data_IF_101560277540
#
_entry.id   IF_101560277540
#
_cell.length_a   1.000
_cell.length_b   1.000
_cell.length_c   1.000
_cell.angle_alpha   90.00
_cell.angle_beta   90.00
_cell.angle_gamma   90.00
#
_symmetry.space_group_name_H-M   'P 1'
#
loop_
_entity.id
_entity.type
_entity.pdbx_description
1 polymer ?
#
# COMPACT_ATOMS: atom_id res chain seq x y z
N UNK A 1 -38.66 54.57 -26.50
CA UNK A 1 -38.73 53.17 -26.26
C UNK A 1 -36.79 52.65 -25.95
N UNK A 2 -35.62 53.21 -26.39
CA UNK A 2 -34.39 53.18 -26.38
C UNK A 2 -33.77 53.73 -24.96
N UNK A 3 -34.27 54.13 -24.43
CA UNK A 3 -33.58 54.64 -22.67
C UNK A 3 -33.71 53.39 -21.76
N UNK A 4 -34.54 51.96 -22.48
CA UNK A 4 -34.63 51.36 -20.92
C UNK A 4 -34.00 49.69 -21.38
N UNK A 5 -32.90 49.76 -22.77
CA UNK A 5 -32.12 48.94 -22.76
C UNK A 5 -30.56 49.29 -22.43
N UNK A 6 -30.45 50.09 -22.46
CA UNK A 6 -28.95 50.69 -21.81
C UNK A 6 -28.59 50.42 -20.15
N UNK A 7 -29.89 50.62 -19.10
CA UNK A 7 -29.52 50.14 -17.65
C UNK A 7 -29.81 48.48 -17.40
N UNK A 8 -29.88 47.82 -18.91
CA UNK A 8 -29.99 46.16 -18.35
C UNK A 8 -28.30 45.53 -18.58
N UNK A 9 -27.29 46.63 -19.60
CA UNK A 9 -26.28 46.01 -20.17
C UNK A 9 -25.09 46.20 -18.52
N UNK A 10 -25.11 47.37 -18.23
CA UNK A 10 -24.32 47.72 -16.96
C UNK A 10 -24.51 47.15 -16.06
N UNK A 11 -25.01 46.23 -15.39
CA UNK A 11 -25.72 45.27 -14.80
C UNK A 11 -24.92 44.28 -14.70
N UNK A 12 -25.75 43.43 -16.08
CA UNK A 12 -24.66 42.60 -16.40
C UNK A 12 -23.23 42.71 -16.55
N UNK A 13 -22.66 43.68 -16.68
CA UNK A 13 -20.56 43.62 -16.60
C UNK A 13 -20.42 43.44 -15.39
N UNK A 14 -21.28 44.24 -14.42
CA UNK A 14 -20.54 44.29 -12.63
C UNK A 14 -20.87 42.84 -12.26
N UNK A 15 -21.71 42.21 -13.08
CA UNK A 15 -21.75 41.11 -12.05
C UNK A 15 -20.56 39.66 -12.36
N UNK A 16 -20.11 40.05 -13.13
CA UNK A 16 -19.26 39.09 -13.69
C UNK A 16 -17.88 39.14 -13.22
N UNK A 17 -17.75 40.12 -12.94
CA UNK A 17 -16.08 40.50 -12.52
C UNK A 17 -16.17 40.01 -11.05
N UNK A 18 -17.34 40.11 -10.32
CA UNK A 18 -17.16 39.07 -8.83
C UNK A 18 -17.30 37.75 -8.85
N UNK A 19 -17.44 37.81 -10.03
CA UNK A 19 -17.47 35.79 -10.09
C UNK A 19 -16.39 35.26 -10.57
N UNK A 20 -15.49 35.90 -11.44
CA UNK A 20 -13.95 35.31 -11.62
C UNK A 20 -13.73 35.79 -10.17
N UNK A 21 -13.45 36.70 -9.31
CA UNK A 21 -12.87 36.84 -8.67
C UNK A 21 -13.39 35.38 -7.49
N UNK A 22 -14.80 35.36 -7.25
CA UNK A 22 -15.11 33.98 -6.36
C UNK A 22 -14.09 32.75 -6.66
N UNK A 23 -14.51 32.58 -8.06
CA UNK A 23 -13.71 31.61 -9.06
C UNK A 23 -12.22 31.47 -8.76
N UNK A 24 -11.76 32.16 -9.07
CA UNK A 24 -9.85 32.18 -8.60
C UNK A 24 -9.64 32.08 -6.87
N UNK A 25 -10.11 32.27 -6.22
CA UNK A 25 -10.17 32.36 -5.01
C UNK A 25 -10.41 30.89 -4.27
N UNK A 26 -11.29 30.06 -4.90
CA UNK A 26 -11.36 28.69 -4.48
C UNK A 26 -10.33 27.78 -5.45
N UNK A 27 -9.21 28.25 -6.26
CA UNK A 27 -7.92 27.67 -6.74
C UNK A 27 -6.85 27.69 -5.94
N UNK A 28 -7.05 28.60 -5.02
CA UNK A 28 -5.77 28.68 -4.20
C UNK A 28 -5.67 27.96 -3.01
N UNK A 29 -6.70 27.37 -2.52
CA UNK A 29 -7.20 26.75 -0.96
C UNK A 29 -6.16 25.38 -0.69
N UNK A 30 -5.99 25.10 -1.97
CA UNK A 30 -5.29 23.55 -1.55
C UNK A 30 -4.41 22.93 -1.83
N UNK A 31 -3.35 24.02 -2.09
CA UNK A 31 -1.52 23.49 -2.17
C UNK A 31 -1.30 24.07 -0.93
N UNK A 32 -1.59 23.24 0.00
CA UNK A 32 -0.71 23.67 1.54
C UNK A 32 -0.83 21.96 2.11
N UNK A 33 0.14 20.90 1.65
CA UNK A 33 0.15 20.01 2.14
C UNK A 33 1.33 18.79 1.39
N UNK A 34 2.14 18.46 2.34
CA UNK A 34 3.23 17.28 2.14
C UNK A 34 4.61 18.32 1.05
N UNK A 35 5.54 18.33 1.74
CA UNK A 35 6.76 18.21 1.04
C UNK A 35 7.60 17.00 2.09
N UNK A 36 7.16 15.67 1.91
CA UNK A 36 7.93 14.69 2.31
C UNK A 36 9.59 15.06 2.05
N UNK A 37 10.45 15.16 2.85
CA UNK A 37 11.50 14.98 2.00
C UNK A 37 12.04 14.41 0.90
N UNK A 38 11.86 14.82 -0.27
CA UNK A 38 12.55 13.79 -1.33
C UNK A 38 13.83 13.71 -0.99
N UNK A 39 14.90 14.43 -0.51
CA UNK A 39 16.27 14.14 -0.26
C UNK A 39 16.82 12.98 0.29
N UNK A 40 17.69 12.13 -0.56
CA UNK A 40 18.24 10.77 0.10
C UNK A 40 18.67 10.56 1.49
N UNK A 41 19.27 11.58 2.42
CA UNK A 41 18.99 11.51 3.81
C UNK A 41 19.44 12.86 4.40
N UNK A 42 18.43 13.53 4.55
CA UNK A 42 19.33 14.75 5.52
C UNK A 42 19.50 14.17 6.81
N UNK A 43 20.57 14.85 7.21
CA UNK A 43 21.61 14.38 8.21
C UNK A 43 20.78 14.94 9.42
N UNK A 44 20.80 14.53 10.62
CA UNK A 44 20.31 14.69 11.97
C UNK A 44 18.57 13.82 12.15
N UNK A 45 18.48 14.10 13.36
CA UNK A 45 17.12 13.52 13.73
C UNK A 45 16.53 15.09 13.93
N UNK A 46 14.86 14.70 13.42
CA UNK A 46 14.39 15.62 13.23
C UNK A 46 12.33 15.05 13.71
N UNK A 47 11.80 16.16 13.71
CA UNK A 47 9.96 15.63 13.82
C UNK A 47 9.57 17.11 12.81
N UNK A 48 8.84 16.59 12.26
CA UNK A 48 7.73 17.44 11.44
C UNK A 48 7.00 17.46 11.94
N UNK A 49 6.11 18.77 12.48
CA UNK A 49 4.98 18.82 12.64
C UNK A 49 3.63 19.14 11.82
N UNK A 50 2.24 18.76 12.11
CA UNK A 50 1.26 18.86 11.09
C UNK A 50 1.38 20.88 10.64
N UNK A 51 1.36 21.36 11.88
CA UNK A 51 1.84 22.98 11.63
C UNK A 51 2.69 23.71 10.42
N UNK A 52 3.39 22.35 9.63
CA UNK A 52 4.28 23.09 9.50
C UNK A 52 6.17 22.76 9.61
N UNK A 53 6.16 23.20 11.18
CA UNK A 53 7.11 23.65 12.12
C UNK A 53 7.88 22.20 11.66
N UNK A 54 8.97 22.57 11.61
CA UNK A 54 10.42 21.37 11.81
C UNK A 54 11.34 21.88 12.99
N UNK A 55 11.67 20.75 13.98
CA UNK A 55 12.54 20.33 15.42
C UNK A 55 13.34 19.62 15.58
N UNK A 56 14.26 20.16 15.03
CA UNK A 56 15.63 19.19 15.26
C UNK A 56 16.12 18.70 16.41
N UNK A 57 16.62 17.61 16.69
CA UNK A 57 16.90 16.73 17.80
C UNK A 57 17.98 16.05 18.05
N UNK A 58 18.66 16.58 18.91
CA UNK A 58 19.84 15.54 19.19
C UNK A 58 19.62 13.91 19.28
N UNK A 59 18.20 13.68 20.30
CA UNK A 59 18.10 12.46 20.75
C UNK A 59 16.20 12.42 20.48
N UNK A 60 15.95 11.33 19.77
CA UNK A 60 14.21 11.17 19.80
C UNK A 60 13.97 9.96 20.64
N UNK A 61 13.17 10.07 21.53
CA UNK A 61 12.53 8.73 22.01
C UNK A 61 10.98 8.92 21.70
N UNK A 62 10.32 7.88 21.48
CA UNK A 62 9.31 7.57 21.60
C UNK A 62 8.59 6.59 22.24
N UNK A 63 7.51 6.76 22.95
CA UNK A 63 7.31 6.51 24.24
C UNK A 63 5.55 6.37 24.01
N UNK A 64 4.84 4.81 24.64
CA UNK A 64 3.65 5.05 24.45
C UNK A 64 3.52 4.34 25.76
N UNK A 65 3.17 4.87 26.88
CA UNK A 65 2.61 4.66 28.11
C UNK A 65 1.22 3.98 27.45
N UNK A 66 0.85 3.16 28.53
CA UNK A 66 -0.47 1.96 28.65
C UNK A 66 -1.86 2.61 28.61
N UNK A 67 -1.59 4.15 29.82
CA UNK A 67 -2.48 4.82 29.71
C UNK A 67 -2.92 6.25 29.07
N UNK A 68 -1.89 6.34 28.90
CA UNK A 68 -1.67 7.92 28.12
C UNK A 68 -1.30 7.74 26.48
N UNK A 69 -1.92 9.09 25.90
CA UNK A 69 -1.46 9.08 24.27
C UNK A 69 0.01 9.26 24.52
N UNK A 70 0.43 8.86 23.10
CA UNK A 70 1.39 8.23 22.92
C UNK A 70 2.13 9.90 22.27
N UNK A 71 3.79 9.94 22.58
CA UNK A 71 4.14 11.37 22.55
C UNK A 71 5.67 10.74 21.75
N UNK A 72 6.42 11.95 21.29
CA UNK A 72 7.93 12.01 21.13
C UNK A 72 8.76 12.88 21.84
N UNK A 73 9.90 12.45 22.61
CA UNK A 73 10.19 13.26 23.53
C UNK A 73 11.77 13.49 22.88
N UNK A 74 11.62 14.90 22.66
CA UNK A 74 12.65 15.73 22.00
C UNK A 74 13.72 16.13 22.73
N UNK A 75 14.99 15.63 22.59
CA UNK A 75 16.12 15.89 23.58
C UNK A 75 16.05 15.50 25.28
N UNK A 76 15.40 14.64 26.01
CA UNK A 76 14.54 14.49 27.41
C UNK A 76 13.92 15.48 27.48
N UNK A 77 13.52 16.42 27.16
CA UNK A 77 12.75 17.37 27.60
C UNK A 77 11.30 18.13 27.00
N UNK A 78 11.83 18.06 25.66
CA UNK A 78 10.29 18.58 24.66
C UNK A 78 9.26 17.81 24.60
N UNK A 79 8.41 17.50 24.96
CA UNK A 79 7.08 16.72 24.34
C UNK A 79 6.15 17.04 23.70
N UNK A 80 5.76 16.06 22.60
CA UNK A 80 5.47 16.48 21.42
C UNK A 80 4.27 15.08 21.35
N UNK A 81 2.76 15.15 21.15
CA UNK A 81 1.68 14.48 21.09
C UNK A 81 2.05 13.75 19.95
N UNK A 82 2.33 12.35 19.95
CA UNK A 82 2.40 12.05 18.32
C UNK A 82 0.87 12.12 17.53
N UNK A 83 0.01 12.97 17.40
CA UNK A 83 -1.29 13.17 16.67
C UNK A 83 -0.13 14.44 16.40
N UNK A 84 0.43 15.48 17.02
CA UNK A 84 0.71 16.43 16.15
C UNK A 84 2.05 16.06 15.12
N UNK A 85 2.64 15.16 15.35
CA UNK A 85 3.63 14.52 14.05
C UNK A 85 3.12 14.47 13.09
N UNK A 86 3.65 14.63 12.25
CA UNK A 86 3.57 13.75 10.84
C UNK A 86 4.23 13.54 10.04
N UNK A 87 5.76 13.99 10.32
CA UNK A 87 6.77 12.93 10.13
C UNK A 87 7.91 13.23 10.76
N UNK A 88 8.43 12.05 10.82
CA UNK A 88 10.20 12.16 11.71
C UNK A 88 10.89 11.53 11.43
N UNK A 89 12.40 11.47 11.70
CA UNK A 89 13.46 10.79 11.14
C UNK A 89 14.51 10.73 12.50
N UNK A 90 14.93 9.39 12.95
CA UNK A 90 15.32 8.66 13.97
C UNK A 90 16.86 8.30 13.48
N UNK A 91 17.26 7.20 13.78
CA UNK A 91 18.44 6.64 14.00
C UNK A 91 18.31 5.61 13.37
N UNK A 92 17.13 4.91 13.13
CA UNK A 92 17.10 3.83 12.46
C UNK A 92 16.20 4.29 11.04
N UNK A 93 15.86 5.40 11.03
CA UNK A 93 15.82 6.01 9.49
C UNK A 93 13.94 7.20 9.63
N UNK A 94 13.78 7.49 8.79
CA UNK A 94 12.58 8.27 8.41
C UNK A 94 11.49 7.62 8.06
N UNK A 95 10.18 8.17 9.32
CA UNK A 95 8.75 7.94 8.91
C UNK A 95 7.95 8.76 9.14
N UNK A 96 6.85 8.51 8.38
CA UNK A 96 5.33 9.32 7.95
C UNK A 96 4.39 8.81 8.51
N UNK A 97 3.00 9.81 8.77
CA UNK A 97 2.15 9.23 8.69
C UNK A 97 1.11 8.67 7.74
N UNK A 98 0.60 7.33 8.65
CA UNK A 98 -0.40 7.00 7.45
C UNK A 98 -1.33 7.65 7.55
N UNK A 99 -1.83 8.47 6.73
CA UNK A 99 -3.56 9.02 6.69
C UNK A 99 -4.76 8.55 6.70
N UNK A 100 -4.76 7.87 6.29
CA UNK A 100 -5.98 6.42 6.54
C UNK A 100 -6.13 5.48 7.50
N UNK A 101 -5.19 5.70 8.89
CA UNK A 101 -5.38 5.05 9.99
C UNK A 101 -6.23 5.29 11.02
N UNK A 102 -6.95 4.84 11.61
CA UNK A 102 -7.62 5.23 12.44
C UNK A 102 -6.91 5.42 14.19
N UNK A 103 -5.73 5.34 13.89
CA UNK A 103 -4.41 5.26 15.05
C UNK A 103 -3.41 6.34 14.88
N UNK A 104 -2.92 6.60 15.31
CA UNK A 104 -1.58 7.42 14.74
C UNK A 104 -0.51 6.67 14.44
N UNK A 105 -0.59 5.57 13.61
CA UNK A 105 0.72 5.20 13.04
C UNK A 105 1.57 5.55 11.81
N UNK A 106 2.45 5.26 12.08
CA UNK A 106 3.81 5.55 11.03
C UNK A 106 4.34 4.23 10.37
N UNK A 107 4.52 4.77 9.10
CA UNK A 107 4.98 3.55 8.26
C UNK A 107 6.43 4.36 7.56
N UNK A 108 7.25 3.52 7.95
CA UNK A 108 9.19 3.91 7.71
C UNK A 108 9.14 3.47 6.33
N UNK A 109 10.17 4.10 5.75
CA UNK A 109 10.65 4.59 4.50
C UNK A 109 11.60 3.39 4.34
N UNK A 110 11.71 2.67 3.34
CA UNK A 110 11.97 1.79 2.93
C UNK A 110 13.56 1.93 1.79
N UNK A 111 12.86 2.90 0.89
CA UNK A 111 13.16 3.27 -0.90
C UNK A 111 13.12 4.52 -0.47
N UNK A 112 14.04 5.55 -1.59
CA UNK A 112 13.71 6.64 -1.47
C UNK A 112 13.81 7.08 -2.91
N UNK A 113 13.09 7.36 -3.61
CA UNK A 113 12.73 7.92 -5.26
C UNK A 113 11.97 9.01 -5.58
N UNK A 114 11.14 9.16 -6.69
CA UNK A 114 10.11 9.34 -7.26
C UNK A 114 8.88 8.86 -6.81
N UNK A 115 9.03 7.51 -6.84
CA UNK A 115 8.06 6.55 -6.18
C UNK A 115 8.99 6.32 -4.50
N UNK A 116 8.55 6.61 -3.51
CA UNK A 116 9.08 6.11 -2.48
C UNK A 116 8.36 5.36 -1.86
N UNK A 117 9.15 4.17 -1.12
CA UNK A 117 8.56 3.06 -0.73
C UNK A 117 8.40 2.97 0.70
N UNK A 118 7.77 2.78 1.72
CA UNK A 118 7.36 2.69 3.12
C UNK A 118 6.34 1.15 3.83
N UNK A 119 6.94 1.02 4.97
CA UNK A 119 6.10 -0.11 5.51
C UNK A 119 5.31 0.36 7.28
N UNK A 120 4.81 -0.65 7.28
CA UNK A 120 4.26 -0.49 8.40
C UNK A 120 4.00 -1.83 9.59
N UNK A 121 4.39 -2.12 10.21
CA UNK A 121 4.49 -3.98 11.01
C UNK A 121 3.33 -3.38 11.91
N UNK A 122 2.04 -4.51 10.98
CA UNK A 122 1.24 -5.01 12.00
C UNK A 122 1.37 -6.32 12.91
N UNK A 123 1.24 -5.91 14.22
CA UNK A 123 0.89 -7.15 14.66
C UNK A 123 -0.89 -7.18 14.74
N UNK A 124 -1.45 -8.58 14.19
CA UNK A 124 -2.39 -8.83 14.79
C UNK A 124 -2.75 -9.91 15.70
N UNK A 125 -3.54 -9.94 16.77
CA UNK A 125 -3.99 -11.01 17.42
C UNK A 125 -4.86 -11.32 17.45
N UNK A 126 -4.95 -12.53 16.27
CA UNK A 126 -6.07 -13.34 15.27
C UNK A 126 -6.53 -14.05 17.07
N UNK A 127 -7.72 -13.49 17.73
CA UNK A 127 -8.38 -14.46 18.40
C UNK A 127 -9.58 -15.25 17.53
N UNK A 128 -8.84 -16.46 17.42
CA UNK A 128 -9.22 -17.42 16.89
C UNK A 128 -11.21 -17.65 16.86
N UNK A 129 -11.91 -17.57 16.14
CA UNK A 129 -13.34 -17.56 15.62
C UNK A 129 -13.55 -18.61 15.64
N UNK A 130 -14.31 -19.68 16.35
CA UNK A 130 -14.68 -20.85 16.59
C UNK A 130 -15.50 -21.23 14.65
N UNK A 131 -15.39 -21.91 13.85
CA UNK A 131 -16.62 -21.84 12.76
C UNK A 131 -15.74 -22.33 11.67
N UNK A 132 -14.45 -23.42 11.72
CA UNK A 132 -13.87 -23.76 10.72
C UNK A 132 -14.33 -25.37 10.51
N UNK A 133 -15.90 -25.66 10.59
CA UNK A 133 -15.79 -27.23 9.92
C UNK A 133 -14.96 -27.77 8.76
N UNK A 134 -14.18 -28.49 8.71
CA UNK A 134 -13.26 -29.24 7.97
C UNK A 134 -13.22 -30.67 8.46
N UNK A 135 -14.04 -31.53 7.60
CA UNK A 135 -14.21 -33.21 8.00
C UNK A 135 -13.02 -33.82 8.54
N UNK A 136 -12.04 -33.03 8.54
CA UNK A 136 -10.85 -34.22 8.94
C UNK A 136 -10.12 -33.29 10.01
N UNK A 137 -10.65 -33.54 11.00
CA UNK A 137 -10.13 -33.41 12.44
C UNK A 137 -8.68 -33.36 12.91
N UNK A 138 -7.58 -33.11 12.25
CA UNK A 138 -6.45 -32.17 12.77
C UNK A 138 -6.79 -31.22 13.48
N UNK A 139 -7.63 -30.94 14.55
CA UNK A 139 -7.49 -30.18 15.32
C UNK A 139 -6.71 -29.45 16.28
N UNK A 140 -5.21 -29.40 15.95
CA UNK A 140 -4.15 -29.03 16.84
C UNK A 140 -4.52 -27.59 17.67
N UNK A 141 -4.49 -27.70 18.84
CA UNK A 141 -5.04 -26.77 19.74
C UNK A 141 -3.60 -25.82 19.27
N UNK A 142 -3.27 -24.55 18.69
CA UNK A 142 -2.91 -23.92 18.26
C UNK A 142 -3.02 -22.34 19.33
N UNK A 143 -2.20 -22.73 20.06
CA UNK A 143 -1.95 -20.86 20.90
C UNK A 143 -2.09 -20.21 19.59
N UNK A 144 -2.95 -18.99 19.37
CA UNK A 144 -2.83 -17.92 18.21
C UNK A 144 -1.53 -17.54 18.36
N UNK A 145 -0.20 -17.55 17.98
CA UNK A 145 1.02 -16.70 18.23
C UNK A 145 0.90 -15.39 17.40
N UNK A 146 0.83 -14.42 18.24
CA UNK A 146 0.80 -12.88 17.46
C UNK A 146 1.86 -12.64 15.94
N UNK A 147 0.64 -12.63 14.56
CA UNK A 147 1.40 -12.87 13.53
C UNK A 147 1.40 -11.05 13.17
N UNK A 148 3.25 -10.96 13.03
CA UNK A 148 3.24 -10.03 12.55
C UNK A 148 3.56 -9.30 11.54
N UNK A 149 2.65 -8.34 10.41
CA UNK A 149 3.04 -8.83 9.19
C UNK A 149 2.84 -7.19 8.91
N UNK A 150 3.75 -7.26 7.88
CA UNK A 150 4.33 -5.69 7.32
C UNK A 150 3.30 -5.63 5.77
N UNK A 151 2.52 -4.63 6.40
CA UNK A 151 2.47 -3.65 5.23
C UNK A 151 2.80 -2.66 4.63
N UNK A 152 2.73 -2.67 3.31
CA UNK A 152 4.03 -1.71 2.11
C UNK A 152 2.90 -0.57 2.25
N UNK A 153 3.28 0.51 1.76
CA UNK A 153 3.11 1.61 1.59
C UNK A 153 3.39 2.49 0.25
N UNK A 154 3.65 3.24 -0.69
CA UNK A 154 4.09 4.33 -1.42
C UNK A 154 3.58 5.69 -1.37
N UNK A 155 4.44 6.80 -1.51
CA UNK A 155 4.37 8.05 -1.67
C UNK A 155 4.93 8.29 -2.92
N UNK A 156 4.08 9.17 -3.90
CA UNK A 156 4.54 9.72 -5.50
C UNK A 156 5.09 11.25 -5.14
N UNK A 157 5.88 11.48 -5.75
CA UNK A 157 6.16 12.79 -5.37
C UNK A 157 6.52 13.50 -4.07
N UNK A 158 6.44 13.08 -2.99
CA UNK A 158 6.07 13.09 -1.49
C UNK A 158 5.19 13.53 -1.00
N UNK A 159 3.97 13.10 -1.85
CA UNK A 159 2.25 13.28 -1.80
C UNK A 159 2.33 12.20 -0.66
N UNK A 160 0.62 12.15 -0.49
CA UNK A 160 -0.15 11.24 0.82
C UNK A 160 0.83 9.77 0.49
N UNK A 161 0.61 8.80 1.47
CA UNK A 161 0.81 7.38 2.02
C UNK A 161 -0.43 6.99 0.85
N UNK A 162 0.07 5.91 -0.57
CA UNK A 162 -1.53 5.08 -0.77
C UNK A 162 -0.45 3.48 -0.44
N UNK A 163 -1.51 2.62 -0.27
CA UNK A 163 -1.20 1.31 -0.44
C UNK A 163 -0.64 0.40 -1.61
N UNK A 164 0.51 -0.07 -1.23
CA UNK A 164 1.16 -0.68 -2.15
C UNK A 164 0.02 -1.82 -3.24
N UNK A 165 -0.32 -1.65 -3.56
CA UNK A 165 -0.95 -2.26 -4.65
C UNK A 165 -1.00 -2.04 -6.07
N UNK A 166 -2.20 -3.74 -6.82
CA UNK A 166 -1.58 -3.11 -7.99
C UNK A 166 -2.51 -2.03 -9.01
N UNK A 167 -3.82 -1.09 -8.03
CA UNK A 167 -4.37 -0.72 -8.28
C UNK A 167 -4.16 0.83 -8.39
N UNK A 168 -3.63 1.03 -6.98
CA UNK A 168 -2.70 2.00 -6.82
C UNK A 168 -1.44 2.49 -7.63
N UNK A 169 -0.66 1.44 -7.50
CA UNK A 169 0.55 1.48 -8.44
C UNK A 169 0.75 1.82 -9.94
N UNK A 170 -0.56 0.97 -10.43
CA UNK A 170 -0.91 1.60 -11.90
C UNK A 170 -1.40 2.63 -12.57
N UNK A 171 -2.06 3.34 -11.34
CA UNK A 171 -2.82 4.78 -11.53
C UNK A 171 -1.18 5.68 -11.26
N UNK A 172 -0.24 5.14 -10.16
CA UNK A 172 0.50 6.13 -9.86
C UNK A 172 1.84 6.16 -11.16
N UNK A 173 2.06 5.13 -11.96
CA UNK A 173 2.68 4.25 -12.94
C UNK A 173 2.38 4.95 -14.52
N UNK A 174 0.89 5.38 -14.75
CA UNK A 174 0.82 5.57 -15.63
C UNK A 174 1.09 6.44 -16.77
N UNK A 175 1.83 7.30 -15.96
CA UNK A 175 3.27 7.79 -16.36
C UNK A 175 4.33 7.22 -17.66
N UNK A 176 5.07 6.29 -17.19
CA UNK A 176 6.08 5.09 -18.03
C UNK A 176 5.79 3.84 -18.25
N UNK A 177 5.56 3.94 -19.99
CA UNK A 177 4.93 2.55 -20.47
C UNK A 177 5.64 1.16 -19.76
N UNK A 178 7.25 1.07 -19.41
CA UNK A 178 7.63 0.04 -19.07
C UNK A 178 7.17 -0.06 -17.79
N UNK A 179 7.13 0.52 -16.88
CA UNK A 179 6.92 0.36 -15.57
C UNK A 179 5.19 -0.62 -15.81
N UNK A 180 4.38 -0.02 -16.52
CA UNK A 180 3.10 -0.37 -16.65
C UNK A 180 3.15 -1.62 -17.56
N UNK A 181 3.94 -2.24 -18.40
CA UNK A 181 4.51 -3.73 -18.94
C UNK A 181 4.00 -4.35 -18.06
N UNK A 182 5.74 -4.27 -17.07
CA UNK A 182 5.67 -5.08 -15.83
C UNK A 182 4.32 -5.35 -14.70
N UNK A 183 3.95 -4.42 -14.56
CA UNK A 183 2.66 -4.78 -13.94
C UNK A 183 1.46 -5.38 -14.19
N UNK A 184 1.70 -5.14 -15.96
CA UNK A 184 0.32 -6.02 -16.52
C UNK A 184 1.25 -7.69 -16.62
N UNK A 185 2.26 -8.11 -16.63
CA UNK A 185 2.75 -8.99 -16.52
C UNK A 185 2.09 -9.82 -15.47
N UNK A 186 2.30 -9.08 -14.07
CA UNK A 186 2.01 -9.56 -12.69
C UNK A 186 0.57 -9.78 -12.66
N UNK A 187 -0.01 -9.17 -13.60
CA UNK A 187 -1.92 -9.13 -13.16
C UNK A 187 -2.19 -10.73 -14.36
N UNK A 188 -1.47 -10.56 -14.73
CA UNK A 188 -1.92 -12.05 -16.16
C UNK A 188 -1.32 -13.04 -15.32
N UNK A 189 -0.11 -12.84 -14.92
CA UNK A 189 0.11 -13.92 -14.02
C UNK A 189 -0.54 -14.45 -12.59
N UNK A 190 -1.21 -13.29 -11.77
CA UNK A 190 -2.31 -13.84 -10.61
C UNK A 190 -3.53 -14.50 -11.67
N UNK A 191 -3.99 -13.80 -12.51
CA UNK A 191 -5.13 -14.72 -13.39
C UNK A 191 -4.77 -15.88 -13.65
N UNK A 192 -3.92 -16.01 -14.25
CA UNK A 192 -3.45 -17.57 -14.76
C UNK A 192 -3.32 -18.14 -13.71
N UNK A 193 -2.55 -18.30 -12.12
CA UNK A 193 -2.47 -18.68 -10.98
C UNK A 193 -3.98 -19.04 -10.31
N UNK A 194 -4.95 -18.11 -10.49
CA UNK A 194 -6.17 -18.04 -9.71
C UNK A 194 -7.01 -19.17 -10.71
N UNK A 195 -6.60 -19.19 -12.01
CA UNK A 195 -7.03 -20.06 -13.29
C UNK A 195 -6.71 -21.12 -12.69
N UNK A 196 -5.43 -22.30 -12.97
CA UNK A 196 -4.77 -22.84 -12.85
C UNK A 196 -5.28 -23.66 -11.61
N UNK A 197 -5.07 -22.41 -10.61
CA UNK A 197 -5.83 -23.38 -9.10
C UNK A 197 -7.21 -24.13 -8.69
N UNK A 198 -7.95 -22.77 -9.75
CA UNK A 198 -9.41 -23.38 -9.87
C UNK A 198 -9.39 -24.47 -10.82
N UNK A 199 -8.76 -24.50 -11.64
CA UNK A 199 -8.85 -26.02 -12.31
C UNK A 199 -8.45 -27.34 -12.02
N UNK A 200 -7.18 -27.25 -11.54
CA UNK A 200 -6.48 -27.87 -10.91
C UNK A 200 -7.32 -28.36 -9.48
N UNK A 201 -7.96 -27.69 -8.71
CA UNK A 201 -9.08 -28.08 -7.36
C UNK A 201 -10.56 -28.97 -8.29
N UNK A 202 -10.50 -28.55 -9.68
CA UNK A 202 -11.66 -28.77 -9.91
C UNK A 202 -11.09 -30.73 -10.30
N UNK A 203 -10.03 -30.98 -10.93
CA UNK A 203 -9.82 -32.08 -10.96
C UNK A 203 -9.24 -33.21 -10.42
N UNK A 204 -8.83 -32.35 -8.73
CA UNK A 204 -8.53 -33.15 -8.13
C UNK A 204 -9.50 -34.08 -7.07
N UNK A 205 -10.59 -32.68 -7.06
CA UNK A 205 -12.29 -33.10 -6.49
C UNK A 205 -12.64 -34.10 -7.28
N UNK A 206 -12.54 -34.02 -8.93
CA UNK A 206 -13.09 -35.26 -9.79
C UNK A 206 -12.82 -36.85 -9.52
N UNK A 207 -11.12 -36.51 -9.88
CA UNK A 207 -10.69 -37.50 -9.57
C UNK A 207 -10.72 -38.46 -8.11
N UNK A 208 -10.82 -38.03 -7.38
CA UNK A 208 -11.11 -37.74 -5.80
C UNK A 208 -12.53 -38.95 -6.12
N UNK A 209 -13.69 -38.32 -6.52
CA UNK A 209 -14.72 -38.74 -6.66
C UNK A 209 -14.84 -40.25 -7.56
N UNK A 210 -14.36 -40.14 -8.51
CA UNK A 210 -14.16 -41.28 -9.01
C UNK A 210 -13.36 -42.60 -8.71
N UNK A 211 -12.38 -42.52 -7.84
CA UNK A 211 -11.75 -43.28 -6.87
C UNK A 211 -12.32 -43.64 -5.89
N UNK A 212 -13.34 -42.83 -5.32
CA UNK A 212 -14.40 -43.68 -4.22
C UNK A 212 -15.67 -44.48 -4.91
N UNK A 213 -15.79 -43.54 -6.02
CA UNK A 213 -16.78 -44.60 -6.91
C UNK A 213 -16.44 -45.86 -7.05
N UNK A 214 -15.69 -46.29 -7.30
CA UNK A 214 -15.05 -47.56 -8.22
C UNK A 214 -15.17 -48.95 -7.21
N UNK A 215 -16.21 -49.88 -6.81
CA UNK A 215 -15.61 -50.68 -6.19
C UNK A 215 -15.01 -51.76 -6.50
N UNK A 216 -13.67 -51.75 -5.96
CA UNK A 216 -12.66 -52.68 -6.28
C UNK A 216 -12.54 -54.34 -5.71
N UNK A 217 -13.86 -55.36 -6.18
CA UNK A 217 -13.32 -56.59 -5.74
C UNK A 217 -11.89 -57.19 -6.25
N UNK A 218 -10.94 -57.44 -5.31
CA UNK A 218 -9.93 -58.35 -5.34
C UNK A 218 -8.80 -57.54 -6.35
N UNK A 219 -8.64 -56.29 -6.23
CA UNK A 219 -7.84 -55.55 -7.11
C UNK A 219 -6.79 -54.52 -6.12
N UNK A 220 -5.82 -54.38 -5.69
CA UNK A 220 -5.25 -53.82 -5.06
C UNK A 220 -5.94 -51.94 -5.49
N UNK A 221 -6.59 -51.53 -4.70
CA UNK A 221 -6.57 -49.92 -5.64
C UNK A 221 -6.15 -48.73 -6.13
N UNK A 222 -6.39 -49.06 -7.48
CA UNK A 222 -5.44 -48.52 -8.64
C UNK A 222 -6.05 -46.70 -8.57
N UNK A 223 -5.43 -45.96 -8.02
CA UNK A 223 -5.96 -44.73 -8.15
C UNK A 223 -5.96 -44.33 -9.38
N UNK A 224 -7.33 -43.73 -9.58
CA UNK A 224 -7.54 -43.04 -10.78
C UNK A 224 -6.12 -41.91 -11.13
N UNK A 225 -5.40 -42.20 -12.57
CA UNK A 225 -4.27 -41.43 -12.96
C UNK A 225 -4.49 -39.73 -13.13
N UNK A 226 -5.81 -39.15 -13.00
CA UNK A 226 -6.38 -37.68 -12.94
C UNK A 226 -6.29 -36.96 -11.57
N UNK A 227 -5.83 -38.37 -10.05
CA UNK A 227 -5.87 -37.92 -9.00
C UNK A 227 -4.77 -37.18 -9.28
N UNK A 228 -3.19 -38.16 -9.58
CA UNK A 228 -2.45 -37.55 -9.96
C UNK A 228 -1.52 -36.54 -10.48
N UNK A 229 -2.26 -36.64 -11.44
CA UNK A 229 -2.43 -34.66 -12.56
C UNK A 229 -3.39 -33.63 -11.68
N UNK A 230 -4.40 -33.79 -10.58
CA UNK A 230 -4.62 -33.31 -10.09
C UNK A 230 -3.69 -32.54 -8.81
N UNK A 231 -3.30 -32.75 -7.73
CA UNK A 231 -2.40 -33.00 -6.83
C UNK A 231 -1.12 -32.37 -7.68
N UNK A 232 -0.49 -32.65 -9.28
CA UNK A 232 0.42 -32.23 -9.38
C UNK A 232 0.41 -30.33 -10.22
N UNK A 233 -1.10 -30.62 -10.64
CA UNK A 233 -1.49 -29.12 -10.35
C UNK A 233 -1.93 -28.30 -9.24
N UNK A 234 -2.33 -28.93 -8.48
CA UNK A 234 -3.01 -27.79 -7.32
C UNK A 234 -1.17 -28.13 -6.29
N UNK A 235 -0.68 -28.30 -7.03
CA UNK A 235 1.35 -27.98 -5.96
C UNK A 235 1.99 -26.78 -7.06
N UNK A 236 1.00 -26.23 -7.60
CA UNK A 236 1.62 -25.27 -8.75
C UNK A 236 1.67 -23.93 -7.93
N UNK A 237 1.06 -23.55 -7.43
CA UNK A 237 0.58 -22.40 -6.71
C UNK A 237 1.69 -22.30 -5.30
N UNK A 238 2.05 -23.45 -4.81
CA UNK A 238 3.31 -23.13 -3.90
C UNK A 238 4.94 -23.21 -4.11
N UNK A 239 4.76 -23.82 -5.44
CA UNK A 239 6.06 -24.00 -6.22
C UNK A 239 6.28 -22.67 -6.23
N UNK A 240 5.31 -22.09 -7.50
CA UNK A 240 5.42 -20.50 -7.82
C UNK A 240 5.56 -19.52 -6.64
N UNK A 241 5.08 -19.81 -5.32
CA UNK A 241 5.57 -18.68 -4.71
C UNK A 241 6.55 -18.78 -3.49
N UNK A 242 7.25 -20.11 -4.00
CA UNK A 242 8.74 -20.27 -3.76
C UNK A 242 9.65 -19.05 -4.54
N UNK A 243 9.24 -18.70 -5.89
CA UNK A 243 10.33 -18.11 -6.87
C UNK A 243 9.60 -16.96 -7.01
N UNK A 244 8.47 -16.60 -6.23
CA UNK A 244 7.85 -14.99 -7.08
C UNK A 244 8.72 -13.87 -6.28
N UNK A 245 9.38 -13.13 -7.35
CA UNK A 245 10.23 -11.87 -7.26
C UNK A 245 8.43 -10.97 -7.22
N UNK A 246 8.98 -10.23 -6.47
CA UNK A 246 7.72 -9.05 -5.78
C UNK A 246 8.03 -7.89 -6.88
N UNK A 247 7.55 -8.34 -8.23
CA UNK A 247 6.88 -7.74 -9.48
C UNK A 247 6.62 -5.93 -9.52
N UNK A 248 5.62 -5.67 -7.85
CA UNK A 248 5.05 -4.23 -8.09
C UNK A 248 6.63 -3.70 -7.30
N UNK A 249 7.34 -4.32 -6.70
CA UNK A 249 8.65 -3.59 -6.37
C UNK A 249 9.79 -3.30 -7.65
N UNK A 250 9.67 -4.80 -8.61
CA UNK A 250 10.67 -4.18 -9.67
C UNK A 250 9.90 -3.28 -10.80
N UNK A 251 8.24 -2.83 -10.56
CA UNK A 251 7.93 -1.69 -11.40
C UNK A 251 8.80 -0.37 -10.86
N UNK A 252 8.49 -0.22 -9.58
CA UNK A 252 8.93 1.09 -8.79
C UNK A 252 10.32 0.90 -9.43
N UNK A 253 10.55 -0.20 -8.96
CA UNK A 253 12.38 0.35 -9.54
C UNK A 253 12.54 0.82 -10.55
N UNK A 254 11.62 -0.13 -11.52
CA UNK A 254 12.47 0.17 -13.23
C UNK A 254 11.56 2.22 -13.55
N UNK A 255 10.52 2.51 -12.79
CA UNK A 255 9.96 3.85 -12.59
C UNK A 255 11.37 4.89 -11.97
N UNK A 256 11.84 4.31 -11.52
CA UNK A 256 12.76 5.43 -10.41
C UNK A 256 14.25 5.28 -11.15
N UNK A 257 14.32 4.39 -11.80
CA UNK A 257 15.73 4.04 -12.83
C UNK A 257 15.37 5.11 -13.79
N UNK A 258 14.39 5.23 -15.14
CA UNK A 258 14.30 5.33 -16.28
C UNK A 258 14.50 7.29 -15.90
N UNK A 259 13.75 7.35 -14.95
CA UNK A 259 13.80 8.80 -14.49
C UNK A 259 14.89 9.49 -14.21
N UNK A 260 15.89 8.88 -13.25
CA UNK A 260 16.68 9.16 -13.10
C UNK A 260 18.01 9.37 -13.97
N UNK A 261 17.79 8.85 -15.50
CA UNK A 261 18.39 8.90 -16.58
C UNK A 261 18.11 10.12 -17.55
N UNK A 262 16.57 10.69 -17.18
CA UNK A 262 16.43 11.48 -18.22
C UNK A 262 17.17 12.85 -17.57
N UNK A 263 17.49 13.36 -18.25
CA UNK A 263 18.50 14.56 -18.60
C UNK A 263 17.78 15.42 -17.96
N UNK A 264 18.43 16.61 -17.11
CA UNK A 264 17.46 17.48 -16.41
C UNK A 264 17.16 18.41 -17.26
N UNK A 265 15.75 18.85 -17.55
CA UNK A 265 15.59 19.97 -18.79
C UNK A 265 16.02 20.94 -18.07
N UNK A 266 17.37 21.48 -18.54
CA UNK A 266 17.72 22.66 -18.23
C UNK A 266 18.48 23.36 -16.54
N UNK A 267 19.76 23.25 -16.93
CA UNK A 267 20.14 23.80 -15.56
C UNK A 267 21.58 24.84 -16.85
#
# INVERSE_FOLDING_TARGET
MLKYACLQWVRLISMKKNLIFLFLSLLVRNVCGQVAPTNLQEPGMFIGLNNGQRVYARKLQMKSPIFKKSFILVNDSAQYDMAAVQYFQDQEGFYTRITNSKRSDFAKRVSVGKISKFYSSRTSYDNYYPGMYGPYGYGGYGYGMPSTRRVYYFSKDGGPLADLNYQNLRSALSENAGSLEVLEKYRRGKRLETGLTILGSGVFVYGLVNSLKTPAPNAARRADPTLYVGLGLAAIPWIMNLFQKDHLNEAIELYNYDLAQQPSPDR
#
